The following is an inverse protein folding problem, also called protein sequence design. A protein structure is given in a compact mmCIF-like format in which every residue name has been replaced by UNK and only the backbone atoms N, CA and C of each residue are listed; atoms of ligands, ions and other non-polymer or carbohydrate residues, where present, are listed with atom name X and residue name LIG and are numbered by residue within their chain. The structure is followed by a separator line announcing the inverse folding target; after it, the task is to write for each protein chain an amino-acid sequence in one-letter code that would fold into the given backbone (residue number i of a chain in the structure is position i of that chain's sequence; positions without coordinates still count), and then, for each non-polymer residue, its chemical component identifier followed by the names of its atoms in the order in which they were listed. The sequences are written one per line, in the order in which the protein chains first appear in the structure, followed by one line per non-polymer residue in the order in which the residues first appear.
data_IF_824947828850
#
_entry.id   IF_824947828850
#
_cell.length_a   1.000
_cell.length_b   1.000
_cell.length_c   1.000
_cell.angle_alpha   90.00
_cell.angle_beta   90.00
_cell.angle_gamma   90.00
#
_symmetry.space_group_name_H-M   'P 1'
#
loop_
_entity.id
_entity.type
_entity.pdbx_description
1 polymer ?
#
# COMPACT_ATOMS: atom_id res chain seq x y z
N UNK A 1 -11.98 -4.62 -12.13
CA UNK A 1 -10.87 -5.41 -11.66
C UNK A 1 -10.63 -5.24 -10.67
N UNK A 2 -10.93 -5.43 -9.43
CA UNK A 2 -10.88 -5.36 -7.74
C UNK A 2 -10.83 -5.51 -6.62
N UNK A 3 -10.44 -6.88 -6.62
CA UNK A 3 -10.16 -8.26 -5.20
C UNK A 3 -8.38 -8.03 -4.83
N UNK A 4 -8.13 -8.72 -6.26
CA UNK A 4 -6.69 -8.85 -5.41
C UNK A 4 -5.46 -8.24 -5.36
N UNK A 5 -5.20 -6.94 -5.95
CA UNK A 5 -4.70 -5.49 -5.86
C UNK A 5 -5.12 -5.02 -4.59
N UNK A 6 -6.28 -4.68 -4.30
CA UNK A 6 -6.70 -4.43 -3.13
C UNK A 6 -6.46 -4.98 -1.90
N UNK A 7 -6.37 -6.14 -1.98
CA UNK A 7 -5.56 -7.28 -0.66
C UNK A 7 -4.56 -7.09 -0.90
N UNK A 8 -3.81 -7.19 -1.98
CA UNK A 8 -2.36 -7.25 -1.73
C UNK A 8 -1.58 -5.72 -1.16
N UNK A 9 -2.71 -4.63 -1.30
CA UNK A 9 -2.22 -3.68 -0.94
C UNK A 9 -2.68 -3.38 0.93
N UNK A 10 -3.60 -3.74 1.33
CA UNK A 10 -3.64 -4.10 2.50
C UNK A 10 -2.78 -4.91 3.30
N UNK A 11 -2.42 -5.96 3.14
CA UNK A 11 -1.20 -7.01 3.45
C UNK A 11 -0.05 -6.70 3.20
N UNK A 12 0.75 -5.75 1.86
CA UNK A 12 1.69 -5.66 1.75
C UNK A 12 2.14 -3.81 2.04
N UNK A 13 1.23 -3.31 1.47
CA UNK A 13 1.26 -1.22 2.07
C UNK A 13 1.40 -1.28 3.13
N UNK A 14 -0.42 -1.50 3.61
CA UNK A 14 -0.70 -0.76 4.72
C UNK A 14 0.14 -2.04 6.08
N UNK A 15 0.39 -3.12 6.09
CA UNK A 15 0.88 -3.84 7.02
C UNK A 15 0.26 -5.12 7.81
N UNK A 16 -0.98 -5.18 7.22
CA UNK A 16 -1.84 -6.33 7.22
C UNK A 16 -1.71 -7.69 7.63
N UNK A 17 -0.38 -7.83 7.54
CA UNK A 17 0.73 -9.28 7.59
C UNK A 17 0.86 -9.69 9.18
N UNK A 18 1.69 -8.73 10.18
CA UNK A 18 1.58 -9.28 11.57
C UNK A 18 0.78 -7.70 12.41
N UNK A 19 0.49 -8.95 13.39
CA UNK A 19 -0.33 -8.12 14.25
C UNK A 19 0.78 -7.97 15.33
N UNK A 20 0.09 -6.53 16.53
CA UNK A 20 0.97 -6.75 17.61
C UNK A 20 1.11 -7.83 18.64
N UNK A 21 -0.35 -7.24 18.77
CA UNK A 21 -1.51 -8.00 19.88
C UNK A 21 -1.13 -9.51 19.97
N UNK A 22 -1.26 -10.66 20.72
CA UNK A 22 -2.11 -12.13 21.16
C UNK A 22 -3.57 -11.91 21.49
N UNK A 23 -3.89 -10.79 21.93
CA UNK A 23 -5.38 -10.81 22.65
C UNK A 23 -6.51 -10.78 21.23
N UNK A 24 -7.45 -11.25 20.97
CA UNK A 24 -7.99 -11.72 20.07
C UNK A 24 -8.86 -10.29 19.73
N UNK A 25 -8.85 -9.47 21.23
CA UNK A 25 -9.65 -8.00 21.04
C UNK A 25 -8.58 -7.11 20.47
N UNK A 26 -7.78 -6.72 20.94
CA UNK A 26 -6.52 -5.81 20.36
C UNK A 26 -6.50 -6.43 18.16
N UNK A 27 -6.24 -7.74 18.37
CA UNK A 27 -6.23 -8.65 16.94
C UNK A 27 -7.49 -7.30 15.82
N UNK A 28 -8.49 -7.53 16.68
CA UNK A 28 -9.82 -6.99 16.00
C UNK A 28 -9.80 -5.59 15.76
N UNK A 29 -9.25 -4.84 16.73
CA UNK A 29 -8.69 -3.38 16.70
C UNK A 29 -7.44 -3.09 15.62
N UNK A 30 -6.35 -3.82 15.52
CA UNK A 30 -5.64 -3.60 14.80
C UNK A 30 -6.24 -3.96 13.25
N UNK A 31 -6.69 -4.91 12.89
CA UNK A 31 -7.47 -5.11 11.53
C UNK A 31 -8.37 -3.92 11.39
N UNK A 32 -9.28 -3.32 12.25
CA UNK A 32 -10.17 -1.96 11.83
C UNK A 32 -9.17 -0.74 12.05
N UNK A 33 -8.00 -0.75 12.43
CA UNK A 33 -7.01 0.40 12.24
C UNK A 33 -6.57 0.56 10.78
N UNK A 34 -6.25 -0.91 9.82
CA UNK A 34 -5.65 -0.84 8.63
C UNK A 34 -6.47 -0.92 7.93
N UNK A 35 -7.45 -0.99 7.78
CA UNK A 35 -8.91 -0.78 7.03
C UNK A 35 -9.24 0.86 6.97
N UNK A 36 -9.38 1.47 7.70
CA UNK A 36 -9.68 2.51 8.46
C UNK A 36 -8.08 3.04 7.29
N UNK A 37 -7.44 3.15 7.91
CA UNK A 37 -6.27 3.62 7.03
C UNK A 37 -5.81 3.39 5.60
N UNK A 38 -6.38 2.32 4.99
CA UNK A 38 -6.63 2.06 3.62
C UNK A 38 -7.44 2.94 2.62
N UNK A 39 -8.91 2.86 3.75
CA UNK A 39 -9.92 3.89 2.94
C UNK A 39 -9.70 4.59 3.06
N UNK A 40 -9.36 5.66 3.74
CA UNK A 40 -8.47 7.20 4.07
C UNK A 40 -7.78 7.46 2.92
N UNK A 41 -6.44 6.28 2.74
CA UNK A 41 -5.49 6.56 1.47
C UNK A 41 -6.20 6.24 0.35
N UNK A 42 -7.53 5.54 0.29
CA UNK A 42 -7.96 5.56 -1.48
C UNK A 42 -9.05 7.01 -1.25
N UNK A 43 -9.59 7.41 -0.54
CA UNK A 43 -10.32 8.31 -0.30
C UNK A 43 -9.27 9.73 -1.15
N UNK A 44 -8.22 10.09 -0.09
CA UNK A 44 -7.41 11.18 -0.57
C UNK A 44 -6.69 10.62 -1.97
N UNK A 45 -6.30 9.67 -1.92
CA UNK A 45 -5.64 9.16 -3.52
C UNK A 45 -6.90 9.77 -4.49
N UNK A 46 -8.24 9.49 -4.43
CA UNK A 46 -9.25 9.30 -5.47
C UNK A 46 -8.88 11.46 -5.87
N UNK A 47 -8.96 11.71 -4.35
CA UNK A 47 -9.42 13.46 -4.35
C UNK A 47 -8.18 13.94 -5.05
N UNK A 48 -7.36 13.75 -4.46
CA UNK A 48 -5.71 14.32 -5.77
C UNK A 48 -5.76 13.77 -7.00
N UNK A 49 -6.40 12.53 -7.86
CA UNK A 49 -6.45 12.28 -8.81
C UNK A 49 -7.52 12.88 -10.00
N UNK A 50 -8.66 13.57 -9.02
CA UNK A 50 -9.90 14.05 -10.04
C UNK A 50 -9.39 15.66 -10.30
N UNK A 51 -8.78 16.34 -9.38
CA UNK A 51 -8.11 17.81 -9.39
C UNK A 51 -7.02 17.75 -10.15
N UNK A 52 -6.48 16.48 -10.58
CA UNK A 52 -5.46 16.87 -11.82
C UNK A 52 -5.36 16.43 -12.98
N UNK A 53 -7.06 16.59 -13.30
CA UNK A 53 -7.22 15.60 -15.03
C UNK A 53 -6.65 16.06 -15.97
N UNK A 54 -5.32 17.24 -15.95
CA UNK A 54 -5.06 17.66 -17.09
C UNK A 54 -3.74 16.59 -17.68
N UNK A 55 -3.68 15.86 -18.24
CA UNK A 55 -2.38 14.96 -18.51
C UNK A 55 -2.67 14.01 -19.42
N UNK A 56 -1.91 14.08 -20.23
CA UNK A 56 -1.86 12.96 -21.85
C UNK A 56 -1.74 11.63 -21.65
N UNK A 57 -1.75 10.58 -19.87
CA UNK A 57 -2.02 9.53 -19.80
C UNK A 57 -2.76 9.51 -18.84
N UNK A 58 -3.89 8.52 -18.81
CA UNK A 58 -4.10 7.93 -17.05
C UNK A 58 -3.27 7.50 -16.26
N UNK A 59 -3.40 8.65 -14.95
CA UNK A 59 -1.99 8.29 -13.87
C UNK A 59 -3.26 7.90 -12.78
N UNK A 60 -2.62 7.18 -11.90
CA UNK A 60 -2.99 6.82 -10.53
C UNK A 60 -1.67 7.29 -9.93
N UNK A 61 -2.35 7.46 -8.34
CA UNK A 61 -1.31 7.80 -7.21
C UNK A 61 -0.42 6.43 -7.11
N UNK A 62 1.02 6.76 -6.48
CA UNK A 62 1.48 5.64 -5.86
C UNK A 62 1.12 5.51 -4.34
N UNK A 63 0.32 4.33 -4.36
CA UNK A 63 -0.57 4.08 -2.74
C UNK A 63 0.56 3.82 -2.09
N UNK A 64 1.43 3.14 -2.21
CA UNK A 64 2.43 2.67 -0.83
C UNK A 64 2.59 4.88 -0.12
N UNK A 65 3.20 5.45 -1.43
CA UNK A 65 3.49 7.14 -0.72
C UNK A 65 2.27 7.61 -0.34
N UNK A 66 0.98 7.27 -0.73
CA UNK A 66 -0.06 7.42 0.11
C UNK A 66 -0.48 7.34 1.16
N UNK A 67 -0.23 6.11 1.73
CA UNK A 67 -0.36 5.67 2.41
C UNK A 67 0.68 5.81 4.00
N UNK A 68 1.90 6.21 3.24
CA UNK A 68 2.91 6.28 4.17
C UNK A 68 2.40 8.05 4.91
N UNK A 69 2.30 9.00 3.86
CA UNK A 69 2.23 10.21 4.54
C UNK A 69 1.12 10.44 4.89
N UNK A 70 -0.66 9.44 4.92
CA UNK A 70 -1.59 9.34 5.68
C UNK A 70 -0.74 8.98 7.16
N UNK A 71 0.00 8.13 6.63
CA UNK A 71 0.50 7.82 8.78
C UNK A 71 1.14 8.84 8.78
N UNK A 72 2.21 9.59 8.40
CA UNK A 72 2.33 11.12 9.15
C UNK A 72 1.62 12.05 9.50
N UNK A 73 0.67 11.88 8.29
CA UNK A 73 -0.37 12.56 9.21
C UNK A 73 -1.44 12.49 10.04
N UNK A 74 -1.30 11.42 10.54
CA UNK A 74 -2.01 10.68 11.68
C UNK A 74 -1.16 10.77 12.91
N UNK A 75 0.31 11.11 12.60
CA UNK A 75 1.16 11.35 13.46
C UNK A 75 1.32 12.92 13.71
N UNK A 76 0.69 13.30 13.24
CA UNK A 76 1.09 14.90 13.32
C UNK A 76 2.03 15.61 12.91
N UNK A 77 2.63 15.08 11.80
CA UNK A 77 3.94 15.29 11.42
C UNK A 77 3.75 15.73 10.05
N UNK A 78 2.54 16.08 9.57
CA UNK A 78 2.47 16.49 8.11
C UNK A 78 1.22 17.41 8.54
N UNK A 79 0.74 18.39 7.62
CA UNK A 79 -0.70 19.05 7.18
C UNK A 79 -1.49 18.58 5.89
N UNK A 80 -2.45 18.50 6.13
CA UNK A 80 -3.29 18.37 4.87
C UNK A 80 -2.75 18.91 3.55
N UNK A 81 -2.57 20.12 3.52
CA UNK A 81 -1.87 20.52 2.11
C UNK A 81 -0.98 20.02 1.74
N UNK A 82 0.50 19.99 2.52
CA UNK A 82 1.63 19.14 2.15
C UNK A 82 1.29 17.98 2.14
N UNK A 83 0.64 17.17 2.70
CA UNK A 83 -0.10 15.50 2.08
C UNK A 83 -0.57 15.31 1.20
N UNK A 84 -1.46 16.33 0.46
CA UNK A 84 -1.86 16.01 -0.88
C UNK A 84 -0.97 16.70 -2.22
N UNK A 85 -0.23 17.39 -1.53
CA UNK A 85 0.92 18.10 -2.40
C UNK A 85 2.21 16.80 -2.99
N UNK A 86 2.47 16.51 -2.35
CA UNK A 86 3.41 14.89 -2.20
C UNK A 86 3.01 13.88 -2.66
N UNK A 87 1.29 13.70 -2.50
CA UNK A 87 1.04 12.57 -3.19
C UNK A 87 0.62 12.64 -4.70
N UNK A 88 -0.05 13.83 -4.94
CA UNK A 88 -0.05 13.97 -5.86
C UNK A 88 1.30 14.54 -7.05
N UNK A 89 2.14 14.74 -6.32
CA UNK A 89 3.87 14.81 -7.20
C UNK A 89 4.39 13.49 -7.31
N UNK A 90 3.74 12.20 -6.43
CA UNK A 90 4.04 10.70 -6.86
C UNK A 90 3.03 10.57 -7.63
N UNK A 91 2.50 10.85 -8.81
CA UNK A 91 1.42 9.84 -9.84
C UNK A 91 2.18 9.72 -10.84
N UNK A 92 1.56 8.14 -10.68
CA UNK A 92 2.47 6.85 -11.71
C UNK A 92 1.35 7.27 -12.80
N UNK A 93 1.91 6.81 -14.37
CA UNK A 93 1.54 6.70 -15.32
C UNK A 93 0.72 5.05 -15.38
N UNK A 94 -0.42 4.89 -15.59
CA UNK A 94 -1.55 3.63 -16.02
C UNK A 94 -0.92 3.11 -17.49
N UNK A 95 -0.16 2.28 -17.51
CA UNK A 95 -0.08 1.25 -19.04
C UNK A 95 -0.24 0.54 -19.07
N UNK A 96 -1.89 0.15 -20.09
CA UNK A 96 -2.55 -0.90 -20.37
C UNK A 96 -1.83 -1.71 -21.36
N UNK A 97 -2.09 -2.93 -20.83
CA UNK A 97 -0.67 -4.18 -21.79
C UNK A 97 0.64 -4.47 -21.24
N UNK A 98 1.11 -3.99 -20.14
CA UNK A 98 2.09 -4.13 -19.58
C UNK A 98 2.02 -5.44 -19.13
N UNK A 99 2.38 -6.53 -20.01
CA UNK A 99 2.65 -8.05 -19.21
C UNK A 99 3.93 -7.99 -19.19
N UNK A 100 4.56 -8.72 -17.86
CA UNK A 100 6.06 -9.12 -16.90
C UNK A 100 5.38 -10.34 -17.02
N UNK A 101 6.52 -11.19 -17.74
CA UNK A 101 6.59 -12.63 -17.43
C UNK A 101 7.10 -12.96 -16.17
N UNK A 102 7.20 -13.58 -15.28
CA UNK A 102 7.47 -13.79 -14.00
C UNK A 102 8.37 -15.17 -13.99
N UNK A 103 9.54 -14.55 -14.08
CA UNK A 103 10.95 -15.56 -14.35
C UNK A 103 10.97 -16.49 -13.30
N UNK A 104 9.93 -17.55 -12.97
CA UNK A 104 9.85 -18.95 -12.62
C UNK A 104 11.32 -19.10 -11.91
N UNK A 105 12.10 -18.73 -11.30
CA UNK A 105 13.57 -19.36 -11.10
C UNK A 105 12.71 -20.93 -10.34
N UNK A 106 13.07 -21.58 -10.68
CA UNK A 106 13.06 -22.71 -9.67
C UNK A 106 13.97 -22.72 -8.31
N UNK A 107 13.23 -22.69 -7.28
CA UNK A 107 13.51 -22.49 -5.84
C UNK A 107 14.70 -23.81 -5.42
N UNK A 108 16.09 -23.71 -5.77
CA UNK A 108 17.12 -24.87 -5.38
C UNK A 108 16.80 -25.01 -3.96
N UNK A 109 16.55 -26.32 -3.33
CA UNK A 109 16.56 -26.45 -2.04
C UNK A 109 17.55 -26.18 -0.78
N UNK A 110 16.95 -25.51 -0.25
CA UNK A 110 18.59 -24.92 0.73
C UNK A 110 18.35 -26.24 1.97
N UNK A 111 19.30 -27.31 1.71
CA UNK A 111 18.95 -28.01 3.18
C UNK A 111 19.96 -27.35 4.29
N UNK A 112 19.40 -27.31 5.46
CA UNK A 112 19.90 -26.79 6.65
C UNK A 112 20.38 -28.45 7.87
N UNK A 113 21.95 -28.32 7.27
CA UNK A 113 21.95 -29.57 7.82
C UNK A 113 22.77 -29.53 9.52
N UNK A 114 22.09 -29.90 10.76
CA UNK A 114 22.00 -29.64 11.72
C UNK A 114 23.05 -30.36 11.68
N UNK A 115 24.46 -30.25 12.14
CA UNK A 115 25.36 -30.57 12.80
C UNK A 115 25.00 -31.17 14.34
N UNK A 116 24.71 -32.31 15.25
CA UNK A 116 25.03 -32.68 16.04
C UNK A 116 26.41 -32.70 16.43
N UNK A 117 26.85 -32.17 17.42
CA UNK A 117 27.90 -32.40 18.01
C UNK A 117 27.81 -32.73 19.95
#
# INVERSE_FOLDING_TARGET
MGGETSFRNLKYTVGMLNFHSKKVMCIKQEIYVHLIMYNFAEMITSHVVIEKKQRKHTYKANFSVAVHMCRKFYHGETTSPDLETIIARNLVPIRPGRHRERNLTAKIFHGFLYRVA
#
